data_IF_279896007189
#
_entry.id   IF_279896007189
#
_cell.length_a   1.000
_cell.length_b   1.000
_cell.length_c   1.000
_cell.angle_alpha   90.00
_cell.angle_beta   90.00
_cell.angle_gamma   90.00
#
_symmetry.space_group_name_H-M   'P 1'
#
loop_
_entity.id
_entity.type
_entity.pdbx_description
1 polymer ?
#
# COMPACT_ATOMS: atom_id res chain seq x y z
N UNK A 1 2.96 1.71 -3.33
CA UNK A 1 2.42 2.86 -4.59
C UNK A 1 3.11 2.10 -5.87
N UNK A 2 4.32 1.48 -5.78
CA UNK A 2 4.41 1.08 -7.23
C UNK A 2 3.28 0.13 -8.02
N UNK A 3 3.00 -1.06 -7.26
CA UNK A 3 2.00 -2.01 -7.70
C UNK A 3 0.76 -1.36 -7.78
N UNK A 4 -0.02 -0.44 -7.23
CA UNK A 4 -1.07 0.30 -7.71
C UNK A 4 -0.83 1.11 -8.77
N UNK A 5 0.00 1.42 -9.23
CA UNK A 5 0.63 2.16 -10.35
C UNK A 5 0.25 1.57 -11.59
N UNK A 6 1.15 -0.15 -11.28
CA UNK A 6 0.77 -0.82 -12.23
C UNK A 6 -0.26 -1.36 -12.32
N UNK A 7 -1.39 -1.00 -11.40
CA UNK A 7 -2.82 -1.58 -12.01
C UNK A 7 -3.24 -0.75 -12.19
N UNK A 8 -3.03 0.51 -12.03
CA UNK A 8 -3.42 2.08 -12.86
C UNK A 8 -3.04 2.16 -14.53
N UNK A 9 -1.94 1.49 -14.73
CA UNK A 9 -1.16 1.01 -16.36
C UNK A 9 -2.01 0.44 -16.81
N UNK A 10 -2.18 -0.72 -16.08
CA UNK A 10 -3.11 -2.25 -16.74
C UNK A 10 -4.53 -1.48 -16.98
N UNK A 11 -4.84 -0.96 -16.04
CA UNK A 11 -6.78 -0.60 -16.41
C UNK A 11 -6.65 0.39 -17.88
N UNK A 12 -5.66 1.74 -17.80
CA UNK A 12 -5.39 2.68 -18.89
C UNK A 12 -5.10 2.16 -20.39
N UNK A 13 -4.56 0.86 -20.13
CA UNK A 13 -4.15 -0.05 -21.22
C UNK A 13 -5.11 -0.94 -22.30
N UNK A 14 -6.32 -1.01 -21.31
CA UNK A 14 -7.45 -1.56 -21.83
C UNK A 14 -8.91 -0.44 -22.14
N UNK A 15 -8.58 0.78 -22.21
CA UNK A 15 -9.41 1.60 -22.14
C UNK A 15 -9.26 2.06 -24.15
N UNK A 16 -10.22 2.10 -24.57
CA UNK A 16 -10.58 2.29 -26.29
C UNK A 16 -9.60 3.26 -26.61
N UNK A 17 -8.49 3.12 -27.15
CA UNK A 17 -7.45 4.67 -28.41
C UNK A 17 -8.72 5.42 -29.35
N UNK A 18 -9.31 4.94 -29.22
CA UNK A 18 -10.21 6.28 -30.45
C UNK A 18 -11.23 6.80 -29.36
N UNK A 19 -11.24 7.04 -28.17
CA UNK A 19 -11.86 7.74 -27.32
C UNK A 19 -11.34 9.06 -26.68
N UNK A 20 -10.13 7.87 -26.22
CA UNK A 20 -8.79 8.67 -25.42
C UNK A 20 -7.59 7.99 -25.63
N UNK A 21 -6.57 9.27 -25.65
CA UNK A 21 -4.88 8.93 -26.03
C UNK A 21 -4.60 8.65 -24.64
N UNK A 22 -3.97 7.51 -24.69
CA UNK A 22 -3.61 7.28 -23.22
C UNK A 22 -1.17 7.68 -22.97
N UNK A 23 -1.45 8.78 -22.50
CA UNK A 23 0.52 8.83 -22.41
C UNK A 23 1.04 8.44 -20.99
N UNK A 24 2.02 7.64 -20.79
CA UNK A 24 2.61 7.42 -19.58
C UNK A 24 3.84 8.13 -19.71
N UNK A 25 3.78 8.97 -18.67
CA UNK A 25 4.99 9.84 -18.37
C UNK A 25 5.44 9.04 -16.91
N UNK A 26 7.00 8.93 -16.99
CA UNK A 26 7.49 8.33 -15.91
C UNK A 26 9.67 8.62 -15.80
N UNK A 27 10.02 8.61 -14.71
CA UNK A 27 11.18 9.36 -14.45
C UNK A 27 11.70 8.11 -13.98
N UNK A 28 11.33 6.96 -13.23
CA UNK A 28 12.39 6.38 -12.88
C UNK A 28 12.16 4.67 -13.93
N UNK A 29 13.28 4.25 -14.10
CA UNK A 29 14.00 3.72 -15.19
C UNK A 29 13.62 2.01 -15.14
N UNK A 30 13.09 1.72 -13.67
CA UNK A 30 12.32 0.63 -13.55
C UNK A 30 10.76 0.24 -14.06
N UNK A 31 10.13 1.73 -14.39
CA UNK A 31 9.27 1.63 -15.09
C UNK A 31 9.73 0.97 -16.91
N UNK A 32 10.68 0.83 -17.44
CA UNK A 32 10.81 1.01 -18.79
C UNK A 32 10.53 -0.50 -18.86
N UNK A 33 10.79 -1.40 -18.34
CA UNK A 33 10.76 -2.61 -18.81
C UNK A 33 9.40 -3.10 -18.99
N UNK A 34 8.11 -2.39 -18.00
CA UNK A 34 6.67 -2.86 -18.13
C UNK A 34 6.14 -1.65 -18.88
N UNK A 35 6.70 -0.84 -19.30
CA UNK A 35 5.86 -0.20 -20.33
C UNK A 35 6.43 -0.46 -21.74
N UNK A 36 7.79 -0.88 -21.93
CA UNK A 36 7.95 -1.53 -23.25
C UNK A 36 7.26 -2.61 -23.65
N UNK A 37 6.30 -3.70 -22.43
CA UNK A 37 5.64 -4.56 -22.73
C UNK A 37 4.15 -4.02 -23.34
N UNK A 38 3.91 -2.90 -22.66
CA UNK A 38 2.42 -2.08 -22.58
C UNK A 38 1.75 -1.67 -24.70
N UNK A 39 1.15 -1.37 -24.59
CA UNK A 39 0.63 -0.49 -25.83
C UNK A 39 0.80 0.73 -26.02
N UNK A 40 0.68 1.16 -24.79
CA UNK A 40 0.11 2.71 -24.04
C UNK A 40 1.48 3.45 -24.37
N UNK A 41 1.52 4.53 -25.17
CA UNK A 41 2.75 5.63 -25.66
C UNK A 41 3.60 5.67 -24.05
N UNK A 42 4.55 5.48 -23.97
CA UNK A 42 5.82 5.65 -23.02
C UNK A 42 6.97 6.91 -23.02
N UNK A 43 6.90 7.97 -22.30
CA UNK A 43 7.50 9.09 -22.30
C UNK A 43 8.63 9.00 -21.22
N UNK A 44 9.85 8.92 -21.54
CA UNK A 44 11.16 9.12 -20.27
C UNK A 44 10.73 10.97 -20.15
N UNK A 45 11.28 11.64 -18.67
CA UNK A 45 11.13 12.21 -18.28
C UNK A 45 12.74 12.63 -18.18
N UNK A 46 13.20 14.07 -18.70
CA UNK A 46 14.42 14.31 -18.48
C UNK A 46 14.68 15.10 -16.89
N UNK A 47 13.55 15.87 -16.48
CA UNK A 47 13.98 16.68 -15.50
C UNK A 47 12.87 15.98 -14.23
N UNK A 48 13.06 14.66 -13.96
CA UNK A 48 12.45 14.10 -12.87
C UNK A 48 12.14 14.39 -11.51
N UNK A 49 13.96 14.23 -11.59
CA UNK A 49 14.40 14.37 -10.14
C UNK A 49 14.70 15.41 -9.90
N UNK A 50 15.31 16.42 -10.91
CA UNK A 50 15.13 18.33 -10.23
C UNK A 50 13.90 18.84 -10.47
N UNK A 51 12.84 18.34 -11.11
CA UNK A 51 11.54 19.24 -10.80
C UNK A 51 10.30 18.26 -9.80
N UNK A 52 10.90 17.47 -9.27
CA UNK A 52 10.57 16.22 -8.08
C UNK A 52 10.46 17.00 -6.65
N UNK A 53 12.00 17.41 -6.61
CA UNK A 53 12.36 18.29 -5.56
C UNK A 53 12.34 19.96 -5.53
N UNK A 54 12.19 20.69 -6.79
CA UNK A 54 11.08 21.82 -6.75
C UNK A 54 9.87 21.97 -6.67
N UNK A 55 9.28 21.16 -6.76
CA UNK A 55 7.56 20.61 -6.96
C UNK A 55 7.60 21.14 -5.03
N UNK A 56 8.25 19.92 -4.35
CA UNK A 56 8.48 19.96 -2.66
C UNK A 56 8.64 21.11 -2.19
N UNK A 57 9.23 22.17 -2.93
CA UNK A 57 9.40 23.47 -2.05
C UNK A 57 8.25 24.05 -2.67
N UNK A 58 7.85 24.31 -3.44
CA UNK A 58 6.54 25.09 -4.00
C UNK A 58 5.25 24.37 -3.16
N UNK A 59 5.66 23.53 -2.12
CA UNK A 59 4.13 23.24 -1.27
C UNK A 59 4.16 23.84 -0.48
N UNK A 60 4.73 25.04 0.32
CA UNK A 60 4.30 26.16 1.17
C UNK A 60 3.51 27.38 0.78
N UNK A 61 3.29 27.36 -0.73
CA UNK A 61 3.05 28.04 -1.20
C UNK A 61 1.28 28.20 -1.72
N UNK A 62 0.55 29.28 -1.57
CA UNK A 62 -0.84 29.01 -1.85
C UNK A 62 -0.85 28.22 -3.43
N UNK A 63 -1.96 27.29 -3.33
CA UNK A 63 -1.85 26.86 -4.41
C UNK A 63 -1.70 27.37 -6.10
N UNK A 64 -3.11 28.20 -6.08
CA UNK A 64 -2.22 29.32 -7.07
C UNK A 64 -1.49 30.20 -7.65
N UNK A 65 -0.64 30.47 -6.88
CA UNK A 65 0.74 31.12 -6.93
C UNK A 65 2.09 29.77 -6.98
N UNK A 66 1.59 28.87 -6.54
CA UNK A 66 2.23 27.21 -6.60
C UNK A 66 2.37 27.37 -7.91
N UNK A 67 1.56 27.04 -8.86
CA UNK A 67 0.95 27.01 -10.29
C UNK A 67 1.71 27.73 -11.26
N UNK A 68 1.30 29.27 -10.70
CA UNK A 68 2.11 30.13 -11.70
C UNK A 68 3.29 30.23 -11.81
N UNK A 69 4.34 30.34 -10.61
CA UNK A 69 5.21 29.65 -10.17
C UNK A 69 6.50 28.33 -10.93
N UNK A 70 5.70 27.54 -10.34
CA UNK A 70 6.04 26.04 -11.41
C UNK A 70 6.20 26.24 -12.67
N UNK A 71 5.39 27.13 -13.90
CA UNK A 71 5.09 26.84 -14.99
C UNK A 71 6.83 27.92 -15.77
N UNK A 72 6.93 28.64 -14.13
CA UNK A 72 8.09 29.04 -14.97
C UNK A 72 9.79 28.54 -14.41
N UNK A 73 9.21 28.46 -13.30
CA UNK A 73 11.04 27.69 -12.41
C UNK A 73 11.49 26.18 -12.83
N UNK A 74 9.87 25.48 -12.85
CA UNK A 74 9.97 24.28 -12.73
C UNK A 74 10.18 23.44 -14.26
N UNK A 75 11.53 22.94 -14.35
CA UNK A 75 11.75 22.44 -16.26
C UNK A 75 11.03 20.88 -15.90
N UNK A 76 10.40 20.21 -14.92
CA UNK A 76 9.34 19.15 -15.52
C UNK A 76 7.50 19.61 -15.75
N UNK A 77 7.71 20.33 -15.16
CA UNK A 77 6.32 21.14 -15.42
C UNK A 77 6.22 21.03 -16.89
N UNK A 78 6.98 22.43 -16.97
CA UNK A 78 7.18 22.52 -18.73
C UNK A 78 7.45 21.52 -19.37
N UNK A 79 7.87 20.48 -19.34
CA UNK A 79 8.08 18.93 -19.97
C UNK A 79 6.73 18.15 -20.32
N UNK A 80 6.17 18.33 -18.94
CA UNK A 80 5.34 17.98 -19.00
C UNK A 80 4.04 18.78 -19.83
N UNK A 81 4.11 19.41 -19.33
CA UNK A 81 3.13 20.60 -20.80
C UNK A 81 3.22 20.24 -21.84
N UNK A 82 4.29 19.98 -22.61
CA UNK A 82 4.69 19.76 -23.81
C UNK A 82 3.66 18.52 -24.51
N UNK A 83 3.11 17.68 -23.33
CA UNK A 83 2.38 16.23 -24.12
C UNK A 83 1.50 16.89 -24.05
N UNK A 84 0.49 18.29 -23.83
CA UNK A 84 -0.83 18.66 -24.24
C UNK A 84 -1.54 17.37 -24.19
N UNK A 85 -1.87 17.01 -22.44
CA UNK A 85 -3.12 16.45 -22.44
C UNK A 85 -3.79 16.98 -21.64
N UNK A 86 -4.98 16.31 -21.62
CA UNK A 86 -6.21 17.13 -21.18
C UNK A 86 -6.62 17.34 -19.37
N UNK A 87 -6.07 16.09 -19.13
CA UNK A 87 -6.12 15.57 -17.69
C UNK A 87 -4.74 14.81 -16.95
N UNK A 88 -4.42 14.37 -16.09
CA UNK A 88 -3.70 13.67 -15.27
C UNK A 88 -3.99 13.27 -14.50
N UNK A 89 -3.16 12.02 -14.39
CA UNK A 89 -3.39 10.87 -13.37
C UNK A 89 -2.15 11.04 -12.75
N UNK A 90 -2.30 11.45 -11.20
CA UNK A 90 -0.92 11.08 -10.05
C UNK A 90 -1.04 9.63 -9.16
N UNK A 91 -0.60 8.81 -9.99
CA UNK A 91 -0.71 7.27 -8.74
C UNK A 91 -0.47 7.89 -6.93
N UNK A 92 0.50 8.98 -6.87
CA UNK A 92 1.24 9.08 -5.73
C UNK A 92 0.72 10.09 -5.23
N UNK A 93 0.70 10.43 -3.97
CA UNK A 93 0.87 11.82 -3.36
C UNK A 93 1.41 12.40 -3.63
N UNK A 94 1.32 13.49 -4.79
CA UNK A 94 2.72 14.15 -5.84
C UNK A 94 2.41 15.38 -5.78
N UNK A 95 3.61 16.10 -5.35
CA UNK A 95 3.08 17.88 -5.45
C UNK A 95 3.18 18.37 -6.80
N UNK A 96 3.25 17.74 -7.77
CA UNK A 96 2.87 18.10 -9.28
C UNK A 96 1.27 18.44 -9.05
N UNK A 97 0.67 17.86 -8.88
CA UNK A 97 -0.73 17.36 -8.83
C UNK A 97 -1.55 18.45 -9.04
N UNK A 98 -1.00 19.56 -7.90
CA UNK A 98 -2.10 20.74 -8.07
C UNK A 98 -1.15 22.41 -8.51
N UNK A 99 0.00 21.83 -9.20
CA UNK A 99 0.80 22.93 -9.94
C UNK A 99 1.15 22.95 -11.64
N UNK A 100 0.15 21.53 -11.69
CA UNK A 100 0.21 21.45 -13.17
C UNK A 100 -1.28 22.61 -13.77
N UNK A 101 -1.00 22.85 -14.88
CA UNK A 101 -2.09 23.78 -15.36
C UNK A 101 -3.92 23.24 -15.57
N UNK A 102 -3.19 22.01 -16.44
CA UNK A 102 -4.24 21.11 -16.51
C UNK A 102 -5.06 20.10 -15.55
N UNK A 103 -6.19 20.15 -15.33
CA UNK A 103 -6.92 19.29 -14.38
C UNK A 103 -6.08 17.76 -14.25
N UNK A 104 -6.30 17.58 -12.85
CA UNK A 104 -5.51 16.51 -12.41
C UNK A 104 -6.43 15.34 -11.03
N UNK A 105 -6.05 14.25 -11.82
CA UNK A 105 -6.64 13.24 -10.31
C UNK A 105 -5.54 13.11 -9.53
N UNK A 106 -5.85 13.40 -8.06
CA UNK A 106 -4.64 12.92 -7.23
C UNK A 106 -5.21 11.66 -6.53
N UNK A 107 -4.15 10.80 -5.52
CA UNK A 107 -4.51 9.92 -5.04
C UNK A 107 -3.82 9.95 -3.91
N UNK A 108 -4.76 9.71 -2.70
CA UNK A 108 -4.16 9.96 -1.18
C UNK A 108 -4.44 8.17 -0.93
N UNK A 109 -3.27 7.77 -0.45
CA UNK A 109 -3.60 6.33 -0.04
C UNK A 109 -3.59 6.36 1.48
N UNK A 110 -3.34 7.28 2.35
CA UNK A 110 -3.14 7.46 3.90
C UNK A 110 -3.07 8.78 4.37
N UNK A 111 -3.49 8.96 5.70
CA UNK A 111 -3.20 10.38 6.24
C UNK A 111 -2.67 9.79 7.95
N UNK A 112 -1.70 8.46 7.25
CA UNK A 112 -1.20 8.37 9.27
C UNK A 112 0.03 9.93 9.38
N UNK A 113 -0.08 11.00 9.19
CA UNK A 113 0.49 11.52 10.13
C UNK A 113 -1.03 12.73 10.74
N UNK A 114 -1.98 12.60 10.56
CA UNK A 114 -2.57 12.86 11.42
C UNK A 114 -3.18 12.26 12.09
N UNK A 115 -3.90 10.47 11.64
CA UNK A 115 -4.27 10.26 12.69
C UNK A 115 -3.56 9.11 13.82
N UNK A 116 -1.99 8.92 13.34
CA UNK A 116 -1.51 8.46 14.29
C UNK A 116 -0.05 9.18 14.36
N UNK A 117 -0.36 10.54 14.90
CA UNK A 117 0.85 11.55 14.80
C UNK A 117 2.57 10.73 16.17
N UNK A 118 2.15 10.11 17.43
CA UNK A 118 2.62 9.27 18.16
C UNK A 118 3.97 8.47 17.63
N UNK A 119 3.34 8.12 16.48
CA UNK A 119 4.90 7.16 15.78
C UNK A 119 5.80 8.37 15.33
N UNK A 120 6.79 7.83 15.21
CA UNK A 120 8.23 8.85 14.70
C UNK A 120 8.04 8.93 13.09
N UNK A 121 7.43 8.22 12.27
CA UNK A 121 7.33 8.31 10.89
C UNK A 121 6.21 9.41 10.78
N UNK A 122 5.14 9.87 11.75
CA UNK A 122 4.72 10.92 11.53
C UNK A 122 5.29 12.73 11.32
N UNK A 123 6.39 12.22 12.12
CA UNK A 123 7.26 13.28 11.58
C UNK A 123 7.40 14.32 12.88
N UNK A 124 8.08 15.28 13.16
CA UNK A 124 8.98 16.93 13.54
C UNK A 124 7.56 18.05 13.29
N UNK A 125 6.59 19.04 14.04
CA UNK A 125 6.30 19.64 13.88
C UNK A 125 5.72 20.57 12.23
N UNK A 126 7.56 20.54 11.89
CA UNK A 126 7.64 21.19 11.21
C UNK A 126 7.14 19.91 9.70
N UNK A 127 7.87 18.82 9.77
CA UNK A 127 6.94 18.04 8.80
C UNK A 127 5.80 17.93 8.36
N UNK A 128 5.36 17.93 9.81
CA UNK A 128 3.56 17.54 9.79
C UNK A 128 3.22 18.47 9.24
N UNK A 129 3.51 20.35 9.31
CA UNK A 129 3.08 21.18 8.36
C UNK A 129 3.15 21.14 7.36
N UNK A 130 4.06 20.54 6.68
CA UNK A 130 4.48 20.38 5.36
C UNK A 130 3.84 19.36 4.64
N UNK A 131 3.28 18.72 5.00
CA UNK A 131 2.39 16.95 4.86
C UNK A 131 0.95 17.80 4.89
N UNK A 132 0.65 18.64 5.83
CA UNK A 132 -0.82 18.60 6.14
C UNK A 132 -1.22 19.99 4.50
N UNK A 133 -0.09 20.64 4.21
CA UNK A 133 0.08 21.78 2.72
C UNK A 133 -0.32 20.84 1.90
N UNK A 134 0.61 19.64 1.59
CA UNK A 134 0.40 19.33 0.49
C UNK A 134 -0.96 18.16 0.42
N UNK A 135 -0.92 17.27 1.35
CA UNK A 135 -2.36 17.03 1.53
C UNK A 135 -3.86 17.72 1.57
N UNK A 136 -3.54 18.89 1.95
CA UNK A 136 -4.89 19.78 1.97
C UNK A 136 -4.85 20.29 0.43
N UNK A 137 -3.94 20.78 -0.70
CA UNK A 137 -3.66 20.89 -1.61
C UNK A 137 -4.14 19.87 -2.64
N UNK A 138 -3.84 18.40 -2.50
CA UNK A 138 -3.75 17.60 -3.39
C UNK A 138 -5.80 17.13 -3.13
N UNK A 139 -5.98 17.26 -1.93
CA UNK A 139 -7.67 17.16 -1.65
C UNK A 139 -8.74 18.23 -2.33
N UNK A 140 -7.88 19.39 -1.91
CA UNK A 140 -9.35 20.77 -2.62
C UNK A 140 -9.00 21.46 -3.75
N UNK A 141 -7.52 21.16 -4.46
CA UNK A 141 -7.48 21.28 -6.22
C UNK A 141 -6.75 21.01 -7.06
N UNK A 142 -7.27 19.14 -6.63
CA UNK A 142 -7.33 18.16 -7.85
C UNK A 142 -8.44 18.55 -8.22
N UNK A 143 -8.81 17.68 -9.45
CA UNK A 143 -10.37 17.34 -10.31
C UNK A 143 -10.67 16.20 -9.42
N UNK A 144 -10.30 15.40 -8.93
CA UNK A 144 -10.56 14.50 -8.24
C UNK A 144 -9.61 14.00 -7.38
N UNK A 145 -9.80 12.64 -6.64
CA UNK A 145 -9.58 12.19 -5.27
C UNK A 145 -9.16 10.69 -5.46
N UNK A 146 -8.23 10.12 -5.68
CA UNK A 146 -7.93 8.31 -5.80
C UNK A 146 -8.05 8.21 -4.17
N UNK A 147 -8.68 7.60 -3.26
CA UNK A 147 -8.19 6.76 -2.11
C UNK A 147 -8.45 5.01 -2.22
N UNK A 148 -7.96 4.44 -1.03
CA UNK A 148 -8.30 2.99 -1.34
C UNK A 148 -9.31 2.57 -0.39
N UNK A 149 -10.35 2.96 -0.37
CA UNK A 149 -11.46 2.52 0.70
C UNK A 149 -12.49 3.62 1.16
N UNK A 150 -13.50 3.09 1.75
CA UNK A 150 -14.30 4.23 1.82
C UNK A 150 -13.96 4.71 3.47
N UNK A 151 -13.07 4.04 4.15
CA UNK A 151 -12.40 4.83 5.63
C UNK A 151 -11.29 5.91 5.06
N UNK A 152 -10.78 5.19 3.97
CA UNK A 152 -9.64 6.41 2.81
C UNK A 152 -10.44 7.62 2.77
N UNK A 153 -12.21 7.20 2.26
CA UNK A 153 -12.94 8.88 1.49
C UNK A 153 -13.11 9.28 2.67
N UNK A 154 -13.64 8.54 3.87
CA UNK A 154 -14.20 9.24 5.51
C UNK A 154 -13.03 10.36 5.68
N UNK A 155 -11.52 9.67 5.96
CA UNK A 155 -10.91 10.94 6.00
C UNK A 155 -10.13 11.20 5.78
N UNK A 156 -10.30 11.74 4.26
CA UNK A 156 -10.36 12.88 3.19
C UNK A 156 -11.05 13.71 3.76
N UNK A 157 -12.72 13.02 3.79
CA UNK A 157 -13.92 14.40 4.16
C UNK A 157 -13.54 14.90 5.36
N UNK A 158 -13.28 14.13 6.20
CA UNK A 158 -13.48 14.84 7.61
C UNK A 158 -11.98 15.79 8.08
N UNK A 159 -11.10 15.58 6.83
CA UNK A 159 -9.78 16.36 7.26
C UNK A 159 -9.48 17.47 6.36
N UNK A 160 -10.08 17.44 5.73
CA UNK A 160 -9.93 18.69 4.95
C UNK A 160 -11.29 19.21 4.13
N UNK A 161 -12.53 18.68 4.36
CA UNK A 161 -13.50 19.26 3.78
C UNK A 161 -14.00 19.10 2.45
N UNK A 162 -12.93 17.66 2.00
CA UNK A 162 -13.29 18.04 0.67
C UNK A 162 -14.88 17.44 0.26
N UNK A 163 -15.68 17.76 -1.23
CA UNK A 163 -16.46 17.55 -1.48
C UNK A 163 -16.60 15.77 -1.63
N UNK A 164 -18.20 15.29 -1.37
CA UNK A 164 -18.34 13.54 -1.18
C UNK A 164 -17.92 13.01 -2.73
N UNK A 165 -18.40 14.13 -3.57
CA UNK A 165 -18.45 13.63 -5.17
C UNK A 165 -16.96 13.81 -5.60
N UNK A 166 -16.12 14.57 -5.13
CA UNK A 166 -14.65 14.82 -5.60
C UNK A 166 -13.87 13.36 -5.48
N UNK A 167 -14.01 12.42 -4.22
CA UNK A 167 -13.50 11.58 -4.01
C UNK A 167 -14.10 10.27 -4.04
N UNK A 168 -13.03 9.41 -4.45
CA UNK A 168 -13.80 8.21 -5.83
C UNK A 168 -12.61 7.21 -4.40
N UNK A 169 -13.02 5.86 -4.17
CA UNK A 169 -12.79 4.90 -3.78
C UNK A 169 -12.35 3.88 -5.08
N UNK A 170 -10.95 3.92 -4.89
CA UNK A 170 -10.47 2.87 -5.75
C UNK A 170 -9.52 1.98 -5.19
N UNK A 171 -10.20 0.71 -4.46
CA UNK A 171 -9.58 -0.22 -3.63
C UNK A 171 -8.10 -1.00 -4.61
N UNK A 172 -6.58 -1.13 -3.63
CA UNK A 172 -5.84 -2.16 -3.99
C UNK A 172 -6.48 -3.48 -4.43
N UNK A 173 -5.98 -3.54 -5.80
CA UNK A 173 -6.16 -5.55 -5.97
C UNK A 173 -4.84 -6.35 -5.52
N UNK A 174 -4.78 -7.45 -5.64
CA UNK A 174 -4.09 -8.12 -5.28
C UNK A 174 -2.90 -8.49 -6.34
N UNK A 175 -1.56 -8.23 -6.20
CA UNK A 175 -0.06 -8.23 -7.41
C UNK A 175 -0.67 -9.95 -8.72
N UNK A 176 0.04 -9.42 -9.59
CA UNK A 176 -0.53 -10.42 -10.41
C UNK A 176 0.88 -11.12 -10.30
N UNK A 177 2.04 -10.99 -9.92
CA UNK A 177 3.08 -11.80 -9.19
C UNK A 177 2.54 -12.93 -8.49
N UNK A 178 1.94 -13.09 -7.99
CA UNK A 178 1.24 -13.93 -6.53
C UNK A 178 0.94 -15.12 -7.72
N UNK A 179 -0.03 -15.05 -8.41
CA UNK A 179 -0.87 -15.74 -9.38
C UNK A 179 0.07 -16.53 -10.83
N UNK A 180 0.91 -15.64 -11.15
CA UNK A 180 2.26 -16.47 -12.60
C UNK A 180 3.76 -16.89 -11.64
N UNK A 181 3.80 -17.00 -10.48
CA UNK A 181 5.09 -17.59 -9.53
C UNK A 181 5.16 -19.37 -9.63
N UNK A 182 5.74 -19.72 -10.09
CA UNK A 182 6.02 -20.92 -10.05
C UNK A 182 6.73 -21.66 -8.35
N UNK A 183 6.13 -22.27 -7.78
CA UNK A 183 6.88 -22.46 -7.03
C UNK A 183 8.01 -23.81 -6.83
N UNK A 184 9.17 -23.80 -6.86
CA UNK A 184 9.74 -24.29 -6.62
C UNK A 184 10.46 -25.48 -5.62
N UNK A 185 10.10 -26.56 -5.53
CA UNK A 185 10.37 -27.90 -4.62
C UNK A 185 11.49 -27.06 -3.60
N UNK A 186 12.27 -26.50 -4.24
CA UNK A 186 14.07 -25.84 -3.20
C UNK A 186 13.44 -24.47 -2.80
N UNK A 187 12.31 -24.51 -2.56
CA UNK A 187 12.25 -22.90 -1.78
C UNK A 187 12.01 -22.85 -0.42
N UNK A 188 11.61 -24.01 0.56
CA UNK A 188 11.26 -23.46 1.77
C UNK A 188 13.17 -23.93 2.13
N UNK A 189 14.25 -24.94 1.59
CA UNK A 189 15.56 -25.07 1.71
C UNK A 189 16.18 -24.00 1.70
N UNK A 190 15.87 -23.08 0.46
CA UNK A 190 16.68 -21.64 0.21
C UNK A 190 16.59 -20.99 1.59
N UNK A 191 15.12 -20.76 1.62
CA UNK A 191 15.12 -20.03 2.92
C UNK A 191 14.82 -20.66 4.22
N UNK A 192 15.53 -21.66 4.16
CA UNK A 192 15.63 -22.33 5.75
C UNK A 192 14.74 -22.20 6.53
N UNK A 193 13.12 -22.26 6.22
CA UNK A 193 11.93 -22.34 6.73
C UNK A 193 11.78 -23.36 7.44
N UNK A 194 10.89 -22.73 8.55
CA UNK A 194 10.62 -23.40 9.55
C UNK A 194 8.85 -24.82 8.81
N UNK A 195 9.28 -25.57 9.21
CA UNK A 195 7.76 -26.56 8.92
C UNK A 195 6.94 -25.81 8.96
N UNK A 196 6.61 -24.87 9.99
CA UNK A 196 5.13 -24.71 10.32
C UNK A 196 5.62 -23.14 10.89
N UNK A 197 5.35 -21.94 10.66
CA UNK A 197 5.71 -20.45 11.13
C UNK A 197 4.42 -19.78 11.20
N UNK A 198 4.17 -18.31 11.45
CA UNK A 198 3.48 -17.29 11.11
C UNK A 198 4.40 -16.55 10.56
N UNK A 199 4.11 -15.42 9.16
CA UNK A 199 4.68 -14.92 8.33
C UNK A 199 4.39 -12.93 8.57
N UNK A 200 4.94 -12.48 8.53
CA UNK A 200 4.91 -11.20 8.43
C UNK A 200 5.70 -10.42 7.84
N UNK A 201 5.26 -9.66 6.30
CA UNK A 201 5.96 -9.35 5.21
C UNK A 201 5.76 -7.62 5.49
N UNK A 202 6.75 -7.13 5.93
CA UNK A 202 6.73 -5.45 6.76
C UNK A 202 8.20 -5.05 6.91
N UNK A 203 8.01 -3.74 6.27
CA UNK A 203 9.38 -3.04 6.84
C UNK A 203 9.46 -2.57 8.31
N UNK A 204 10.64 -2.14 9.01
CA UNK A 204 10.70 -2.62 10.35
C UNK A 204 10.66 -1.21 10.58
N UNK A 205 9.34 -0.51 10.86
CA UNK A 205 8.64 0.82 11.16
C UNK A 205 8.08 0.53 12.41
N UNK A 206 7.91 1.34 13.70
CA UNK A 206 7.03 1.24 14.75
C UNK A 206 5.79 0.83 14.28
N UNK A 207 5.18 1.66 13.80
CA UNK A 207 3.38 1.80 13.67
C UNK A 207 3.16 0.45 12.81
N UNK A 208 4.36 -0.83 12.50
CA UNK A 208 4.21 -1.99 12.00
C UNK A 208 4.06 -2.73 12.90
N UNK A 209 4.96 -2.30 14.48
CA UNK A 209 4.09 -3.13 15.78
C UNK A 209 4.78 -4.72 15.79
N UNK A 210 5.97 -4.77 15.43
CA UNK A 210 6.90 -5.87 15.35
C UNK A 210 7.46 -6.34 16.96
N UNK A 211 7.49 -5.35 17.60
CA UNK A 211 7.91 -5.48 18.93
C UNK A 211 6.61 -6.03 19.78
N UNK A 212 5.59 -5.35 19.80
CA UNK A 212 4.20 -6.58 20.17
C UNK A 212 4.00 -8.18 19.49
N UNK A 213 4.52 -8.26 18.51
CA UNK A 213 4.35 -9.40 17.88
C UNK A 213 5.36 -10.18 18.15
N UNK A 214 7.03 -10.06 18.43
CA UNK A 214 7.69 -10.59 19.50
C UNK A 214 6.99 -11.16 20.54
N UNK A 215 6.37 -10.27 21.29
CA UNK A 215 6.67 -10.52 22.56
C UNK A 215 5.18 -10.99 22.73
N UNK A 216 4.19 -11.13 21.72
CA UNK A 216 2.89 -12.52 21.30
C UNK A 216 3.45 -13.57 21.23
N UNK A 217 4.43 -13.83 20.46
CA UNK A 217 4.96 -15.51 19.97
C UNK A 217 5.79 -15.72 21.34
N UNK A 218 6.69 -15.02 21.92
CA UNK A 218 6.76 -15.26 23.88
C UNK A 218 5.95 -15.94 24.10
N UNK A 219 4.62 -15.43 24.52
CA UNK A 219 3.63 -16.00 25.34
C UNK A 219 2.86 -17.32 24.60
N UNK A 220 2.49 -17.08 23.37
CA UNK A 220 2.16 -17.79 22.64
C UNK A 220 3.15 -19.55 23.16
N UNK A 221 4.54 -18.88 22.96
CA UNK A 221 5.45 -20.59 23.17
C UNK A 221 5.62 -21.05 24.22
N UNK A 222 4.56 -20.41 25.14
CA UNK A 222 4.55 -21.29 26.67
C UNK A 222 3.96 -22.33 26.56
N UNK A 223 2.87 -22.37 25.55
CA UNK A 223 1.74 -23.53 25.32
C UNK A 223 2.33 -24.66 23.99
N UNK A 224 2.34 -23.84 22.77
CA UNK A 224 3.17 -23.81 21.66
C UNK A 224 4.40 -23.67 21.40
N UNK A 225 5.74 -24.66 22.02
CA UNK A 225 7.04 -24.49 21.60
C UNK A 225 7.82 -24.26 20.54
N UNK A 226 6.65 -24.76 19.61
CA UNK A 226 6.95 -25.61 18.01
C UNK A 226 6.54 -23.80 17.13
N UNK A 227 5.72 -22.84 17.86
CA UNK A 227 5.43 -21.84 17.01
C UNK A 227 6.62 -20.66 16.77
N UNK A 228 6.65 -20.58 15.66
CA UNK A 228 7.80 -20.20 15.04
C UNK A 228 7.21 -18.65 13.85
N UNK A 229 8.56 -17.47 13.69
CA UNK A 229 7.61 -16.56 12.77
C UNK A 229 8.68 -16.33 11.98
N UNK A 230 8.30 -15.89 10.41
CA UNK A 230 8.96 -15.42 9.72
C UNK A 230 8.85 -13.96 9.48
N UNK A 231 9.67 -13.03 9.60
CA UNK A 231 9.89 -11.36 9.84
C UNK A 231 10.57 -11.50 7.88
N UNK A 232 10.02 -10.57 7.24
CA UNK A 232 10.79 -10.35 5.95
C UNK A 232 10.43 -8.88 5.63
N UNK A 233 10.97 -7.91 5.08
CA UNK A 233 11.31 -6.37 5.03
C UNK A 233 12.82 -5.69 4.95
N UNK A 234 12.85 -4.88 4.77
CA UNK A 234 14.05 -3.66 4.83
C UNK A 234 14.02 -3.16 6.13
N UNK A 235 15.36 -3.32 6.63
CA UNK A 235 15.59 -3.03 8.26
C UNK A 235 15.31 -1.15 7.84
N UNK A 236 14.36 -1.15 8.95
CA UNK A 236 14.33 0.49 9.41
C UNK A 236 14.45 0.44 10.87
N UNK A 237 13.73 1.95 11.45
CA UNK A 237 14.23 2.77 13.08
C UNK A 237 13.86 0.91 13.81
N UNK A 238 13.51 0.32 13.67
CA UNK A 238 13.16 -0.61 14.59
C UNK A 238 13.58 -1.73 14.52
N UNK A 239 14.33 -2.15 13.36
CA UNK A 239 14.76 -3.75 13.33
C UNK A 239 15.63 -3.78 14.45
N UNK A 240 16.50 -3.10 15.05
CA UNK A 240 17.61 -3.05 15.87
C UNK A 240 17.04 -3.94 17.18
N UNK A 241 16.39 -2.83 17.77
CA UNK A 241 14.80 -2.99 19.03
C UNK A 241 14.07 -4.71 18.94
N UNK A 242 13.64 -4.65 17.48
CA UNK A 242 13.02 -5.88 17.43
C UNK A 242 14.07 -7.64 18.00
N UNK A 243 14.89 -7.24 17.39
CA UNK A 243 16.26 -7.95 16.93
C UNK A 243 16.73 -8.33 18.75
N UNK A 244 16.80 -7.20 19.25
CA UNK A 244 17.47 -7.40 21.10
C UNK A 244 16.14 -7.80 21.50
N UNK A 245 14.96 -7.57 21.59
CA UNK A 245 13.88 -7.90 22.25
C UNK A 245 13.68 -9.47 21.82
N UNK A 246 13.80 -10.34 20.73
CA UNK A 246 13.81 -11.33 20.38
C UNK A 246 14.72 -12.22 21.23
N UNK A 247 16.13 -11.95 21.04
CA UNK A 247 17.13 -12.33 22.12
C UNK A 247 16.76 -12.36 23.59
N UNK A 248 16.86 -11.42 24.33
CA UNK A 248 16.06 -10.76 25.56
C UNK A 248 15.14 -11.88 25.82
N UNK A 249 14.05 -12.35 24.66
CA UNK A 249 12.94 -12.77 25.38
C UNK A 249 13.36 -14.71 25.22
N UNK A 250 14.44 -14.71 24.45
CA UNK A 250 14.48 -16.54 24.31
C UNK A 250 14.80 -16.83 22.69
N UNK A 251 14.38 -15.93 22.02
CA UNK A 251 13.55 -16.21 20.87
C UNK A 251 14.58 -16.43 19.82
N UNK A 252 15.70 -16.49 20.06
CA UNK A 252 16.54 -16.45 18.92
C UNK A 252 16.52 -17.75 17.23
N UNK A 253 15.90 -18.55 17.81
CA UNK A 253 15.95 -19.18 17.53
C UNK A 253 14.35 -19.87 16.78
N UNK A 254 13.30 -19.20 17.35
CA UNK A 254 12.04 -18.86 16.39
C UNK A 254 11.75 -17.36 15.85
N UNK A 255 12.04 -16.62 15.50
CA UNK A 255 12.65 -15.36 14.59
C UNK A 255 13.14 -15.15 13.84
N UNK A 256 12.86 -15.78 12.63
CA UNK A 256 13.89 -15.61 11.16
C UNK A 256 13.50 -14.52 10.86
N UNK A 257 15.16 -13.87 10.34
CA UNK A 257 14.28 -12.31 9.89
C UNK A 257 15.41 -12.89 8.24
N UNK A 258 14.75 -12.38 7.39
CA UNK A 258 14.95 -13.08 6.02
C UNK A 258 15.68 -11.84 5.34
N UNK A 259 14.88 -10.69 5.42
CA UNK A 259 15.57 -9.43 4.73
C UNK A 259 14.59 -9.26 4.21
N UNK A 260 15.04 -8.62 3.02
CA UNK A 260 14.28 -7.88 1.93
C UNK A 260 13.94 -9.30 1.39
N UNK A 261 12.92 -9.98 0.14
CA UNK A 261 12.32 -10.81 -0.47
C UNK A 261 11.64 -10.25 -1.28
N UNK A 262 12.45 -10.73 -2.85
CA UNK A 262 11.84 -10.69 -4.10
C UNK A 262 10.16 -11.06 -4.29
N UNK A 263 9.86 -10.08 -4.66
CA UNK A 263 8.18 -9.74 -5.32
C UNK A 263 7.77 -11.83 -6.08
N UNK A 264 8.47 -12.37 -6.55
CA UNK A 264 8.54 -13.70 -7.03
C UNK A 264 8.49 -14.39 -6.23
N UNK A 265 8.67 -14.62 -4.95
CA UNK A 265 9.25 -15.23 -3.89
C UNK A 265 8.14 -15.38 -2.96
N UNK A 266 7.54 -13.96 -2.65
CA UNK A 266 6.45 -13.91 -1.40
C UNK A 266 5.28 -14.98 -1.61
N UNK A 267 4.68 -15.09 -2.79
CA UNK A 267 3.83 -16.15 -3.15
C UNK A 267 4.43 -17.14 -2.25
N UNK A 268 5.93 -18.17 -2.18
CA UNK A 268 6.11 -19.08 -1.73
C UNK A 268 5.79 -19.25 -0.21
N UNK A 269 6.22 -17.41 0.60
CA UNK A 269 6.27 -17.20 2.31
C UNK A 269 4.48 -17.59 2.18
N UNK A 270 4.28 -17.00 1.49
CA UNK A 270 2.51 -17.42 1.71
C UNK A 270 1.97 -18.54 2.07
N UNK A 271 1.96 -19.25 0.91
CA UNK A 271 1.55 -21.10 0.84
C UNK A 271 2.29 -21.73 1.70
N UNK A 272 2.91 -21.42 2.29
CA UNK A 272 4.12 -22.30 3.17
C UNK A 272 3.54 -21.47 4.73
N UNK A 273 2.91 -20.23 5.18
CA UNK A 273 2.60 -20.03 6.50
C UNK A 273 1.66 -20.57 6.77
N UNK A 274 1.55 -20.49 8.24
CA UNK A 274 0.40 -21.20 9.07
C UNK A 274 -0.80 -19.92 8.87
N UNK A 275 0.04 -18.72 9.01
CA UNK A 275 -1.08 -17.56 8.73
C UNK A 275 -0.21 -16.05 8.23
N UNK A 276 -0.85 -14.87 7.94
CA UNK A 276 -0.09 -14.10 8.04
C UNK A 276 -0.35 -13.20 9.33
N UNK A 277 0.50 -12.97 9.89
CA UNK A 277 0.30 -11.81 11.49
C UNK A 277 0.53 -10.61 11.12
N UNK A 278 -0.08 -9.58 10.60
CA UNK A 278 0.03 -8.20 10.71
C UNK A 278 -0.59 -7.23 11.66
N UNK A 279 -0.08 -6.64 13.09
CA UNK A 279 -0.57 -6.30 13.89
C UNK A 279 -0.21 -4.81 13.86
N UNK A 280 -0.19 -4.11 12.81
CA UNK A 280 -0.18 -2.63 12.06
C UNK A 280 -0.97 -1.79 12.84
N UNK A 281 -0.56 -1.33 13.33
CA UNK A 281 -1.16 0.36 14.15
C UNK A 281 -1.84 0.78 12.59
N UNK A 282 -1.85 0.82 11.66
CA UNK A 282 -1.88 1.97 10.35
C UNK A 282 -2.34 1.45 9.05
N UNK A 283 -2.70 2.08 8.44
CA UNK A 283 -3.29 1.61 7.03
C UNK A 283 -5.12 1.23 6.63
N UNK A 284 -5.63 2.81 6.03
CA UNK A 284 -6.85 2.22 5.80
C UNK A 284 -7.16 0.99 4.82
N UNK A 285 -6.35 0.60 4.29
CA UNK A 285 -6.17 -0.61 3.57
C UNK A 285 -4.83 -1.01 4.01
N UNK A 286 -4.87 -2.62 3.18
CA UNK A 286 -3.19 -2.87 3.06
C UNK A 286 -2.61 -3.71 1.94
N UNK A 287 -2.03 -4.03 1.20
CA UNK A 287 -1.69 -4.68 0.28
C UNK A 287 -1.40 -6.43 0.72
N UNK A 288 -0.81 -6.56 2.17
CA UNK A 288 -0.06 -8.03 2.67
C UNK A 288 -1.55 -8.82 2.78
N UNK A 289 -2.46 -8.30 3.35
CA UNK A 289 -3.98 -8.92 3.61
C UNK A 289 -4.13 -9.48 2.13
N UNK A 290 -4.23 -9.11 0.99
CA UNK A 290 -4.88 -9.17 -0.04
C UNK A 290 -4.02 -10.18 -0.75
N UNK A 291 -2.61 -10.22 -0.84
CA UNK A 291 -1.83 -11.33 -1.13
C UNK A 291 -2.05 -12.61 -0.27
N UNK A 292 -2.13 -12.50 0.98
CA UNK A 292 -2.28 -13.61 1.71
C UNK A 292 -3.74 -14.46 1.35
N UNK A 293 -4.64 -13.72 1.15
CA UNK A 293 -5.87 -14.48 0.34
C UNK A 293 -5.90 -15.50 -0.73
N UNK A 294 -4.86 -14.68 -1.70
CA UNK A 294 -5.17 -14.93 -3.36
C UNK A 294 -3.99 -16.08 -3.12
N UNK A 295 -3.46 -16.18 -2.12
CA UNK A 295 -2.13 -17.48 -1.70
C UNK A 295 -3.24 -18.24 -0.72
N UNK A 296 -4.01 -18.36 -0.48
CA UNK A 296 -4.70 -18.83 0.69
C UNK A 296 -4.14 -19.34 1.90
N UNK A 297 -3.55 -18.12 2.14
CA UNK A 297 -3.35 -18.16 3.36
C UNK A 297 -3.66 -17.55 4.68
N UNK A 298 -4.23 -18.02 5.56
CA UNK A 298 -5.24 -16.99 6.90
C UNK A 298 -4.94 -16.23 6.99
N UNK A 299 -5.83 -15.06 7.26
CA UNK A 299 -5.17 -13.91 7.95
C UNK A 299 -5.50 -13.64 9.35
N UNK A 300 -4.36 -13.05 10.06
CA UNK A 300 -4.83 -12.29 11.68
C UNK A 300 -4.44 -10.99 11.43
N UNK A 301 -5.03 -10.29 11.39
CA UNK A 301 -4.79 -8.49 11.80
C UNK A 301 -5.52 -7.50 12.57
N UNK A 302 -4.64 -6.55 12.92
CA UNK A 302 -5.47 -5.44 13.42
C UNK A 302 -6.71 -5.23 12.95
N UNK A 303 -7.87 -4.81 14.52
CA UNK A 303 -8.63 -4.34 14.17
C UNK A 303 -8.78 -2.83 13.98
N UNK A 304 -8.19 -2.40 12.92
CA UNK A 304 -8.21 -0.52 12.94
C UNK A 304 -8.50 -0.30 11.84
N UNK A 305 -8.88 1.12 11.31
CA UNK A 305 -9.66 1.47 10.51
C UNK A 305 -10.30 1.37 9.42
N UNK A 306 -9.72 0.65 7.98
CA UNK A 306 -10.61 -0.10 6.78
C UNK A 306 -10.37 -1.99 6.96
N UNK A 307 -9.76 -2.29 7.93
CA UNK A 307 -9.29 -3.28 7.68
C UNK A 307 -10.80 -4.38 7.97
N UNK A 308 -11.72 -4.30 8.69
CA UNK A 308 -12.69 -5.00 8.19
C UNK A 308 -13.35 -4.43 7.23
N UNK A 309 -13.71 -3.20 6.32
CA UNK A 309 -13.82 -2.85 5.26
C UNK A 309 -13.15 -4.08 4.32
N UNK A 310 -11.85 -3.91 4.40
CA UNK A 310 -11.11 -5.01 3.28
C UNK A 310 -11.01 -6.83 3.32
N UNK A 311 -10.80 -7.14 4.72
CA UNK A 311 -11.07 -8.83 5.31
C UNK A 311 -12.68 -9.03 5.75
N UNK A 312 -13.68 -8.30 5.79
CA UNK A 312 -14.67 -8.77 6.27
C UNK A 312 -14.85 -10.02 7.39
N UNK A 313 -15.28 -11.05 6.97
CA UNK A 313 -15.47 -12.44 7.95
C UNK A 313 -14.08 -13.48 7.20
N UNK A 314 -12.90 -13.15 6.82
CA UNK A 314 -12.21 -13.77 5.62
C UNK A 314 -10.83 -13.46 7.16
N UNK A 315 -11.09 -13.31 7.99
CA UNK A 315 -10.11 -12.44 9.13
C UNK A 315 -9.84 -12.80 10.71
N UNK A 316 -8.87 -13.01 11.41
CA UNK A 316 -9.00 -12.72 12.73
C UNK A 316 -8.81 -11.68 12.81
N UNK A 317 -9.13 -11.00 14.02
CA UNK A 317 -9.22 -9.74 14.36
C UNK A 317 -9.03 -9.36 15.90
N UNK A 318 -8.00 -8.59 16.22
CA UNK A 318 -7.24 -8.27 17.29
C UNK A 318 -6.72 -7.04 17.33
N UNK A 319 -6.58 -6.34 18.33
CA UNK A 319 -5.72 -4.83 18.81
C UNK A 319 -4.92 -4.81 19.11
N UNK A 320 -4.49 -4.55 17.79
CA UNK A 320 -2.64 -3.83 18.30
C UNK A 320 -1.77 -3.34 18.91
N UNK A 321 -2.56 -3.22 20.26
CA UNK A 321 -2.25 -2.59 21.30
C UNK A 321 -1.92 -3.56 22.40
N UNK A 322 -2.37 -4.55 22.44
CA UNK A 322 -2.75 -6.17 23.10
C UNK A 322 -2.01 -7.47 22.90
N UNK A 323 -1.12 -7.45 23.41
CA UNK A 323 0.00 -8.64 23.46
C UNK A 323 -0.83 -9.85 23.52
N UNK A 324 -1.73 -9.64 24.73
CA UNK A 324 -2.28 -11.26 24.85
C UNK A 324 -3.62 -11.53 23.57
N UNK A 325 -4.03 -10.42 23.16
CA UNK A 325 -5.14 -10.60 22.01
C UNK A 325 -4.28 -11.03 20.78
N UNK A 326 -2.97 -9.95 20.26
CA UNK A 326 -2.32 -10.94 19.13
C UNK A 326 -1.93 -12.48 19.49
N UNK A 327 -1.48 -12.48 20.79
CA UNK A 327 -0.98 -14.19 21.16
C UNK A 327 -2.19 -15.04 20.88
N UNK A 328 -3.38 -14.37 21.69
CA UNK A 328 -4.68 -15.47 21.82
C UNK A 328 -5.14 -15.80 20.33
N UNK A 329 -4.98 -14.89 19.22
CA UNK A 329 -5.13 -15.63 17.90
C UNK A 329 -4.44 -16.01 16.80
N UNK A 330 -3.37 -15.67 17.14
CA UNK A 330 -2.00 -16.91 17.19
C UNK A 330 -2.43 -18.53 17.57
N UNK A 331 -2.61 -18.31 18.93
CA UNK A 331 -2.71 -19.52 19.41
C UNK A 331 -4.21 -20.61 18.96
N UNK A 332 -5.29 -19.93 18.78
CA UNK A 332 -6.73 -20.44 17.79
C UNK A 332 -6.17 -20.74 16.56
N UNK A 333 -5.10 -19.87 15.73
CA UNK A 333 -5.30 -20.25 14.72
C UNK A 333 -4.54 -21.90 14.08
N UNK A 334 -3.59 -21.46 15.32
CA UNK A 334 -2.24 -22.90 15.66
C UNK A 334 -3.03 -23.92 15.97
N UNK A 335 -3.74 -24.40 16.50
CA UNK A 335 -4.53 -25.43 17.55
C UNK A 335 -6.17 -25.90 16.26
N UNK A 336 -6.29 -24.61 15.84
CA UNK A 336 -7.52 -24.92 14.65
C UNK A 336 -7.56 -25.09 13.63
N UNK A 337 -7.47 -26.54 13.11
CA UNK A 337 -7.28 -26.67 11.72
C UNK A 337 -9.04 -26.33 10.85
N UNK A 338 -10.17 -26.43 11.76
CA UNK A 338 -11.22 -26.18 11.46
C UNK A 338 -11.47 -24.75 10.53
N UNK A 339 -11.26 -23.96 11.79
CA UNK A 339 -11.03 -22.79 11.61
C UNK A 339 -9.98 -22.14 10.25
N UNK A 340 -8.85 -22.87 10.48
CA UNK A 340 -7.65 -22.33 9.28
C UNK A 340 -8.46 -22.82 7.74
N UNK A 341 -9.04 -24.14 7.47
CA UNK A 341 -9.82 -24.49 6.39
C UNK A 341 -10.92 -23.31 6.20
N UNK A 342 -11.66 -22.75 7.58
CA UNK A 342 -12.79 -21.78 6.93
C UNK A 342 -12.22 -20.52 6.89
N UNK A 343 -11.37 -19.95 7.39
CA UNK A 343 -10.44 -19.00 7.08
C UNK A 343 -9.98 -19.03 4.91
N UNK A 344 -9.33 -20.22 4.98
CA UNK A 344 -8.72 -20.27 3.76
C UNK A 344 -9.85 -20.08 2.81
N UNK A 345 -10.89 -20.49 2.62
CA UNK A 345 -11.96 -20.92 1.84
C UNK A 345 -12.31 -19.12 2.04
N UNK A 346 -12.73 -18.63 2.92
CA UNK A 346 -13.69 -17.27 2.97
C UNK A 346 -12.48 -16.22 2.55
N UNK A 347 -10.86 -16.30 2.54
CA UNK A 347 -10.12 -15.46 2.04
C UNK A 347 -10.30 -15.61 0.72
N UNK A 348 -10.19 -16.58 -0.08
CA UNK A 348 -10.00 -16.92 -1.69
C UNK A 348 -11.41 -16.39 -1.89
N UNK A 349 -12.92 -16.55 -1.47
CA UNK A 349 -13.38 -16.04 -1.97
C UNK A 349 -13.39 -14.54 -1.87
N UNK A 350 -12.98 -14.00 -1.02
CA UNK A 350 -12.58 -12.55 -0.66
C UNK A 350 -12.58 -11.91 -1.74
N UNK A 351 -11.07 -12.40 -1.74
CA UNK A 351 -10.09 -11.95 -3.10
C UNK A 351 -10.23 -11.66 -4.12
N UNK A 352 -11.80 -12.80 -4.71
CA UNK A 352 -11.96 -12.85 -6.03
C UNK A 352 -13.22 -11.85 -6.03
N UNK A 353 -13.91 -11.37 -5.36
CA UNK A 353 -14.73 -10.17 -5.48
C UNK A 353 -14.57 -9.11 -6.01
N UNK A 354 -12.85 -8.58 -6.06
CA UNK A 354 -12.47 -7.25 -6.02
C UNK A 354 -11.17 -7.75 -7.10
N UNK A 355 -11.26 -7.90 -8.71
CA UNK A 355 -10.30 -7.91 -9.52
C UNK A 355 -9.69 -6.87 -10.26
N UNK A 356 -8.35 -7.02 -11.57
CA UNK A 356 -8.41 -5.91 -12.40
C UNK A 356 -9.72 -5.54 -13.28
N UNK A 357 -10.17 -6.62 -13.33
CA UNK A 357 -11.27 -5.79 -14.78
C UNK A 357 -12.67 -5.28 -13.43
N UNK A 358 -12.72 -5.63 -12.26
CA UNK A 358 -13.35 -4.41 -11.58
C UNK A 358 -13.17 -3.06 -11.64
N UNK A 359 -11.77 -3.23 -11.28
CA UNK A 359 -10.81 -2.07 -11.23
C UNK A 359 -10.59 -1.63 -12.52
N UNK A 360 -10.98 -1.86 -13.53
CA UNK A 360 -10.90 -1.26 -15.16
C UNK A 360 -12.14 -0.64 -15.19
N UNK A 361 -12.82 -1.36 -14.49
CA UNK A 361 -14.24 -1.00 -14.93
C UNK A 361 -14.88 0.23 -14.00
N UNK A 362 -14.31 0.45 -12.70
CA UNK A 362 -14.29 1.48 -12.19
C UNK A 362 -13.44 2.26 -12.57
N UNK A 363 -12.12 2.50 -12.67
CA UNK A 363 -11.40 4.00 -13.11
C UNK A 363 -11.80 4.22 -14.10
N UNK A 364 -12.66 3.77 -15.26
CA UNK A 364 -13.23 3.63 -16.64
C UNK A 364 -14.56 4.73 -16.24
N UNK A 365 -15.01 4.91 -15.06
CA UNK A 365 -16.36 5.46 -14.23
C UNK A 365 -16.04 6.61 -14.18
N UNK A 366 -14.85 6.26 -13.20
CA UNK A 366 -14.73 7.68 -12.43
C UNK A 366 -13.83 8.72 -13.42
N UNK A 367 -13.25 8.16 -14.70
CA UNK A 367 -12.65 9.30 -15.43
C UNK A 367 -13.38 9.49 -16.51
N UNK A 368 -14.47 8.68 -16.81
CA UNK A 368 -15.62 9.53 -17.25
C UNK A 368 -16.72 10.47 -16.89
N UNK A 369 -16.57 10.49 -15.45
CA UNK A 369 -17.39 11.83 -14.59
C UNK A 369 -16.55 12.61 -14.47
N UNK A 370 -15.54 12.39 -14.18
CA UNK A 370 -14.29 13.56 -14.13
C UNK A 370 -13.94 14.55 -15.40
N UNK A 371 -13.44 13.58 -16.84
CA UNK A 371 -13.72 14.38 -18.07
C UNK A 371 -14.95 15.48 -18.63
N UNK A 372 -16.59 14.63 -17.91
CA UNK A 372 -17.50 15.78 -17.94
C UNK A 372 -17.63 16.76 -17.56
N UNK A 373 -16.60 16.97 -16.05
CA UNK A 373 -16.66 17.83 -15.36
C UNK A 373 -15.94 18.69 -15.62
N UNK A 374 -15.01 18.59 -16.08
CA UNK A 374 -13.78 19.37 -16.61
C UNK A 374 -13.52 20.23 -17.94
N UNK A 375 -14.42 19.56 -18.79
CA UNK A 375 -15.03 20.07 -20.36
C UNK A 375 -15.70 20.64 -20.46
#
# INVERSE_FOLDING_TARGET
MFQYAQSLVQALSSIDGRDVEVIVAYGDEAWRSELDASPLKAVPLQHWKRGETLAKLFMALPGSVARVVARWVNPLVRELATLQCDLWIFPAQDALTWQMREPAIATIHDLMHRYERSFPEAGSWLRFQLRESRFRHLANQSAAVLVDSETGRRHVMESYGTPDDHIYPLPYIAPNYLTDSVETSAFAERYRLPEKFYFYPAQFWPHKNHLRLVQALAAARTTHPDMELVLAGSTKLEYAAVKATANELGLSQAVHFVGYVPDSDLAGFYRHARGLVMPTFFGPTNIPPLEAMVCGCPVLISDKYGMREQCGDAALYFSPQSVEEIHGAMSRLWEDEDLRSSLIKKGLERASLWKQEDFDHRLREILGRVLDRVA
#
